data_IF_714906311181
#
_entry.id   IF_714906311181
#
_cell.length_a   1.000
_cell.length_b   1.000
_cell.length_c   1.000
_cell.angle_alpha   90.00
_cell.angle_beta   90.00
_cell.angle_gamma   90.00
#
_symmetry.space_group_name_H-M   'P 1'
#
loop_
_entity.id
_entity.type
_entity.pdbx_description
1 polymer ?
#
# COMPACT_ATOMS: atom_id res chain seq x y z
N UNK A 1 42.96 -47.70 -3.50
CA UNK A 1 42.05 -46.19 -3.44
C UNK A 1 43.13 -45.07 -3.21
N UNK A 2 43.59 -45.22 -2.88
CA UNK A 2 44.73 -43.63 -2.64
C UNK A 2 45.47 -43.17 -3.84
N UNK A 3 45.77 -43.68 -5.10
CA UNK A 3 47.11 -43.11 -6.09
C UNK A 3 45.85 -41.85 -7.23
N UNK A 4 44.57 -42.36 -7.17
CA UNK A 4 43.35 -41.58 -7.88
C UNK A 4 43.36 -40.08 -7.19
N UNK A 5 43.56 -39.86 -6.10
CA UNK A 5 43.31 -38.43 -5.06
C UNK A 5 45.04 -37.71 -5.59
N UNK A 6 45.71 -37.84 -6.02
CA UNK A 6 47.02 -37.32 -5.97
C UNK A 6 46.84 -36.00 -7.54
N UNK A 7 46.33 -37.56 -8.52
CA UNK A 7 46.26 -36.95 -10.25
C UNK A 7 44.69 -35.55 -10.53
N UNK A 8 44.30 -35.41 -9.22
CA UNK A 8 43.41 -34.41 -8.70
C UNK A 8 43.55 -33.11 -8.44
N UNK A 9 45.08 -33.47 -8.01
CA UNK A 9 45.53 -32.45 -7.32
C UNK A 9 46.68 -30.77 -7.99
N UNK A 10 47.08 -31.78 -9.56
CA UNK A 10 47.65 -30.95 -10.12
C UNK A 10 46.70 -29.98 -11.43
N UNK A 11 45.87 -30.24 -11.91
CA UNK A 11 45.15 -29.78 -12.64
C UNK A 11 43.88 -28.70 -11.71
N UNK A 12 43.94 -27.35 -12.71
CA UNK A 12 43.23 -26.23 -12.24
C UNK A 12 41.99 -26.28 -12.45
N UNK A 13 41.66 -27.96 -13.12
CA UNK A 13 39.83 -27.98 -13.22
C UNK A 13 40.04 -28.66 -11.78
N UNK A 14 40.38 -29.24 -10.96
CA UNK A 14 40.58 -30.16 -10.04
C UNK A 14 40.46 -29.16 -8.91
N UNK A 15 41.22 -27.93 -8.70
CA UNK A 15 41.44 -27.35 -7.53
C UNK A 15 40.21 -25.99 -7.71
N UNK A 16 39.35 -25.80 -8.54
CA UNK A 16 37.96 -25.36 -8.94
C UNK A 16 36.84 -26.52 -8.20
N UNK A 17 36.72 -27.60 -8.58
CA UNK A 17 36.17 -28.47 -8.33
C UNK A 17 36.17 -28.51 -6.73
N UNK A 18 37.68 -28.65 -5.99
CA UNK A 18 37.57 -28.49 -4.55
C UNK A 18 36.78 -27.53 -3.74
N UNK A 19 37.16 -26.45 -4.53
CA UNK A 19 36.45 -25.14 -3.95
C UNK A 19 35.08 -24.93 -4.44
N UNK A 20 34.56 -25.73 -4.89
CA UNK A 20 33.24 -25.61 -5.09
C UNK A 20 32.24 -26.80 -4.06
N UNK A 21 33.08 -27.81 -3.74
CA UNK A 21 32.51 -28.51 -2.57
C UNK A 21 32.90 -27.92 -1.45
N UNK A 22 33.91 -27.14 -1.09
CA UNK A 22 34.40 -26.41 -0.01
C UNK A 22 33.35 -25.42 0.16
N UNK A 23 33.18 -25.10 -0.92
CA UNK A 23 31.37 -23.66 -0.99
C UNK A 23 30.09 -24.13 -0.13
N UNK A 24 30.10 -25.54 -1.31
CA UNK A 24 28.52 -26.02 -0.98
C UNK A 24 28.32 -26.71 0.41
N UNK A 25 29.71 -27.34 0.88
CA UNK A 25 29.58 -27.73 2.89
C UNK A 25 29.50 -25.87 3.52
N UNK A 26 30.45 -25.41 3.05
CA UNK A 26 30.13 -23.56 4.19
C UNK A 26 28.83 -23.26 3.85
N UNK A 27 28.06 -23.35 2.63
CA UNK A 27 26.66 -22.79 2.60
C UNK A 27 25.85 -23.73 3.36
N UNK A 28 25.87 -25.00 2.85
CA UNK A 28 25.19 -26.15 3.16
C UNK A 28 25.48 -25.92 5.06
N UNK A 29 26.57 -25.55 5.87
CA UNK A 29 26.33 -26.00 7.43
C UNK A 29 26.05 -24.69 8.04
N UNK A 30 26.19 -23.58 6.99
CA UNK A 30 25.15 -22.18 7.20
C UNK A 30 23.89 -22.41 7.61
N UNK A 31 23.35 -22.42 6.38
CA UNK A 31 21.83 -22.83 6.37
C UNK A 31 21.56 -23.88 7.86
N UNK A 32 22.58 -24.95 7.78
CA UNK A 32 21.55 -26.07 8.63
C UNK A 32 21.70 -25.57 10.26
N UNK A 33 22.98 -24.46 10.84
CA UNK A 33 22.90 -23.74 12.13
C UNK A 33 21.66 -22.87 11.98
N UNK A 34 21.18 -22.36 11.15
CA UNK A 34 20.35 -20.75 11.60
C UNK A 34 19.30 -21.33 12.28
N UNK A 35 18.46 -22.52 12.03
CA UNK A 35 16.83 -22.55 12.96
C UNK A 35 17.42 -23.19 14.32
N UNK A 36 18.79 -23.65 14.54
CA UNK A 36 19.58 -23.51 15.81
C UNK A 36 19.96 -22.11 16.75
N UNK A 37 20.48 -21.07 15.84
CA UNK A 37 20.66 -20.32 16.54
C UNK A 37 19.36 -18.87 16.50
N UNK A 38 17.81 -19.49 15.60
CA UNK A 38 16.63 -18.74 15.84
C UNK A 38 16.32 -19.53 17.15
N UNK A 39 16.05 -20.31 17.93
CA UNK A 39 15.85 -21.13 19.24
C UNK A 39 16.16 -20.13 20.56
N UNK A 40 17.48 -19.80 20.38
CA UNK A 40 18.20 -19.64 21.33
C UNK A 40 17.44 -17.93 21.98
N UNK A 41 16.78 -17.26 21.36
CA UNK A 41 16.19 -15.92 21.25
C UNK A 41 15.06 -15.70 21.61
N UNK A 42 14.50 -17.10 21.89
CA UNK A 42 12.64 -17.13 22.41
C UNK A 42 13.08 -17.72 23.95
N UNK A 43 13.17 -16.33 24.30
CA UNK A 43 13.00 -16.44 25.77
C UNK A 43 11.61 -17.08 26.35
N UNK A 44 11.67 -18.01 27.02
CA UNK A 44 10.53 -18.97 27.80
C UNK A 44 9.16 -17.86 27.88
N UNK A 45 8.17 -17.68 27.24
CA UNK A 45 6.82 -16.86 26.96
C UNK A 45 6.38 -17.33 27.84
N UNK A 46 6.71 -16.07 28.86
CA UNK A 46 5.70 -16.47 30.64
C UNK A 46 4.39 -16.76 30.33
N UNK A 47 3.85 -18.07 30.69
CA UNK A 47 2.66 -18.57 30.59
C UNK A 47 1.83 -17.32 30.75
N UNK A 48 0.67 -16.89 29.65
CA UNK A 48 -0.39 -15.93 29.64
C UNK A 48 -1.14 -16.23 31.40
N UNK A 49 -0.57 -15.49 32.24
CA UNK A 49 -1.24 -15.23 33.85
C UNK A 49 -2.45 -14.90 33.38
N UNK A 50 -3.77 -15.72 33.24
CA UNK A 50 -5.04 -15.24 32.98
C UNK A 50 -5.40 -14.72 34.32
N UNK A 51 -5.59 -13.69 34.30
CA UNK A 51 -6.33 -12.90 35.14
C UNK A 51 -7.54 -13.42 35.50
N UNK A 52 -7.92 -14.06 36.69
CA UNK A 52 -9.20 -13.79 37.02
C UNK A 52 -10.23 -12.84 36.59
N UNK A 53 -11.51 -13.09 35.98
CA UNK A 53 -12.36 -11.85 35.58
C UNK A 53 -12.60 -11.48 37.11
N UNK A 54 -12.47 -9.96 37.12
CA UNK A 54 -12.40 -9.38 38.19
C UNK A 54 -14.24 -8.66 38.01
N UNK A 55 -15.30 -9.58 39.04
CA UNK A 55 -16.37 -8.79 38.41
C UNK A 55 -16.27 -7.01 39.12
N UNK A 56 -16.55 -6.66 38.06
CA UNK A 56 -16.87 -4.97 37.65
C UNK A 56 -18.23 -4.84 39.19
N UNK A 57 -17.94 -4.02 40.07
CA UNK A 57 -19.75 -3.86 40.40
C UNK A 57 -20.56 -3.48 39.17
N UNK A 58 -21.34 -3.81 39.08
CA UNK A 58 -22.75 -3.90 38.09
C UNK A 58 -23.15 -1.89 38.03
N UNK A 59 -22.62 -1.20 37.17
CA UNK A 59 -22.78 0.38 37.20
C UNK A 59 -24.04 0.35 37.86
N UNK A 60 -24.51 1.43 38.37
CA UNK A 60 -26.23 1.38 38.60
C UNK A 60 -26.98 1.77 36.98
N UNK A 61 -28.43 1.13 36.72
CA UNK A 61 -28.68 1.95 35.56
C UNK A 61 -28.79 3.28 35.42
N UNK A 62 -28.41 3.65 33.90
CA UNK A 62 -28.54 4.84 33.63
C UNK A 62 -29.71 5.75 34.07
N UNK A 63 -29.27 6.58 34.87
CA UNK A 63 -30.59 7.44 35.39
C UNK A 63 -31.65 7.59 34.18
N UNK A 64 -32.82 7.17 34.21
CA UNK A 64 -34.06 7.47 33.03
C UNK A 64 -33.75 8.61 32.25
N UNK A 65 -33.54 8.50 31.09
CA UNK A 65 -33.00 9.88 30.29
C UNK A 65 -34.73 10.42 30.42
N UNK A 66 -34.11 11.96 30.20
CA UNK A 66 -34.92 12.92 31.35
C UNK A 66 -36.01 12.92 29.33
N UNK A 67 -37.51 13.16 30.27
CA UNK A 67 -37.85 13.25 28.75
C UNK A 67 -37.58 14.36 27.73
N UNK A 68 -36.69 13.96 26.61
CA UNK A 68 -36.10 14.74 25.44
C UNK A 68 -37.84 15.57 25.21
N UNK A 69 -37.94 17.06 25.43
CA UNK A 69 -38.71 17.97 25.14
C UNK A 69 -39.19 17.76 23.68
N UNK A 70 -39.99 17.69 23.59
CA UNK A 70 -41.14 17.34 22.04
C UNK A 70 -40.61 18.15 21.32
N UNK A 71 -40.20 18.59 19.84
CA UNK A 71 -40.04 19.34 19.29
C UNK A 71 -40.69 20.01 18.90
N UNK A 72 -40.97 21.44 18.73
CA UNK A 72 -42.19 21.60 18.17
C UNK A 72 -42.49 21.57 16.67
N UNK A 73 -43.58 21.71 16.58
CA UNK A 73 -43.87 21.26 14.76
C UNK A 73 -43.01 22.79 13.92
N UNK A 74 -42.49 23.66 14.59
CA UNK A 74 -41.82 24.21 13.43
C UNK A 74 -40.15 24.37 13.90
N UNK A 75 -39.94 23.71 15.02
CA UNK A 75 -38.60 22.97 14.81
C UNK A 75 -38.23 21.77 14.35
N UNK A 76 -39.54 20.93 14.58
CA UNK A 76 -39.27 19.96 13.59
C UNK A 76 -39.48 20.13 11.87
N UNK A 77 -40.35 20.81 11.38
CA UNK A 77 -39.83 21.57 10.03
C UNK A 77 -38.84 22.17 9.68
N UNK A 78 -37.64 22.65 10.23
CA UNK A 78 -36.60 23.07 10.24
C UNK A 78 -35.32 21.83 9.62
N UNK A 79 -35.54 21.28 10.25
CA UNK A 79 -34.85 19.89 9.63
C UNK A 79 -35.49 19.22 8.67
N UNK A 80 -36.74 19.18 8.08
CA UNK A 80 -37.49 18.61 6.72
C UNK A 80 -37.35 19.80 5.87
N UNK A 81 -36.56 21.33 6.22
CA UNK A 81 -36.46 22.19 5.26
C UNK A 81 -35.97 21.64 3.57
N UNK A 82 -36.77 21.37 2.88
CA UNK A 82 -35.83 21.17 1.36
C UNK A 82 -34.59 21.68 1.20
N UNK A 83 -33.33 21.19 1.85
CA UNK A 83 -31.93 21.50 1.27
C UNK A 83 -32.04 21.52 0.01
N UNK A 84 -31.41 22.84 -0.15
CA UNK A 84 -31.62 23.54 -1.37
C UNK A 84 -30.45 22.99 -2.37
N UNK A 85 -30.68 21.64 -2.04
CA UNK A 85 -29.55 20.69 -3.10
C UNK A 85 -29.88 21.04 -4.50
N UNK A 86 -30.84 21.83 -5.09
CA UNK A 86 -31.42 22.25 -6.43
C UNK A 86 -29.77 22.71 -7.04
N UNK A 87 -29.26 24.08 -6.17
CA UNK A 87 -28.31 24.45 -6.58
C UNK A 87 -26.67 23.97 -6.18
N UNK A 88 -26.95 22.55 -5.23
CA UNK A 88 -25.57 22.28 -4.99
C UNK A 88 -24.97 21.03 -6.01
N UNK A 89 -24.26 21.75 -6.50
CA UNK A 89 -23.81 20.26 -7.73
C UNK A 89 -23.15 19.61 -6.67
N UNK A 90 -23.24 18.06 -6.50
CA UNK A 90 -22.65 17.11 -5.73
C UNK A 90 -22.49 16.65 -6.93
N UNK A 91 -20.90 16.86 -7.28
CA UNK A 91 -19.89 16.19 -7.99
C UNK A 91 -19.67 14.62 -6.90
N UNK A 92 -20.35 14.04 -6.92
CA UNK A 92 -20.07 12.42 -6.67
C UNK A 92 -18.80 12.12 -7.72
N UNK A 93 -17.85 11.84 -6.74
CA UNK A 93 -16.37 12.05 -7.43
C UNK A 93 -16.08 10.12 -7.10
N UNK A 94 -16.54 9.25 -7.47
CA UNK A 94 -15.82 7.68 -7.79
C UNK A 94 -15.11 7.62 -9.01
N UNK A 95 -14.35 7.84 -8.92
CA UNK A 95 -12.94 6.98 -9.58
C UNK A 95 -11.32 6.88 -9.14
N UNK A 96 -11.03 7.07 -8.00
CA UNK A 96 -9.64 7.06 -7.41
C UNK A 96 -9.12 5.91 -7.95
N UNK A 97 -8.33 6.29 -9.17
CA UNK A 97 -7.22 4.86 -9.67
C UNK A 97 -7.50 5.37 -11.28
N UNK A 98 -6.05 5.52 -11.72
CA UNK A 98 -6.13 5.72 -13.11
C UNK A 98 -5.99 4.26 -13.97
N UNK A 99 -6.35 3.75 -14.88
CA UNK A 99 -5.34 2.04 -15.13
C UNK A 99 -4.01 2.35 -15.37
N UNK A 100 -3.24 1.37 -14.92
CA UNK A 100 -1.67 1.59 -15.31
C UNK A 100 -1.26 1.78 -16.70
N UNK A 101 -2.12 1.10 -17.57
CA UNK A 101 -1.63 1.32 -18.80
C UNK A 101 -1.83 3.06 -19.10
N UNK A 102 -3.16 3.71 -19.15
CA UNK A 102 -2.98 4.37 -19.15
C UNK A 102 -1.84 5.94 -18.39
N UNK A 103 -1.39 5.78 -17.83
CA UNK A 103 -0.32 6.64 -16.88
C UNK A 103 1.15 6.27 -18.03
N UNK A 104 0.95 5.25 -18.39
CA UNK A 104 2.14 4.44 -18.82
C UNK A 104 2.01 5.12 -20.73
N UNK A 105 0.23 5.15 -21.44
CA UNK A 105 0.57 6.02 -22.39
C UNK A 105 0.83 7.53 -22.70
N UNK A 106 0.75 8.22 -21.34
CA UNK A 106 1.29 9.44 -20.83
C UNK A 106 2.21 10.00 -20.38
N UNK A 107 3.29 8.90 -20.02
CA UNK A 107 4.69 8.81 -19.80
C UNK A 107 5.27 8.66 -21.11
N UNK A 108 4.85 7.52 -21.99
CA UNK A 108 5.81 7.45 -23.08
C UNK A 108 6.02 9.18 -24.02
N UNK A 109 4.35 9.65 -24.09
CA UNK A 109 4.55 10.79 -24.84
C UNK A 109 5.51 12.01 -23.88
N UNK A 110 6.08 12.30 -23.02
CA UNK A 110 7.43 12.60 -22.28
C UNK A 110 8.38 12.01 -22.75
N UNK A 111 8.92 10.84 -23.25
CA UNK A 111 10.27 10.19 -23.90
C UNK A 111 10.75 9.21 -22.97
N UNK A 112 9.43 8.49 -22.33
CA UNK A 112 9.97 7.65 -21.18
C UNK A 112 10.16 6.04 -22.47
N UNK A 113 10.40 5.72 -22.00
CA UNK A 113 10.61 3.93 -23.22
C UNK A 113 9.66 2.91 -22.14
N UNK A 114 8.99 2.21 -22.69
CA UNK A 114 7.87 0.83 -21.94
C UNK A 114 8.66 -0.23 -22.46
N UNK A 115 9.19 -0.64 -20.77
CA UNK A 115 9.96 -1.57 -20.21
C UNK A 115 8.96 -3.16 -20.51
N UNK A 116 7.85 -2.95 -19.74
CA UNK A 116 6.78 -4.05 -19.96
C UNK A 116 5.23 -3.52 -19.49
N UNK A 117 4.45 -4.07 -19.91
CA UNK A 117 2.88 -3.84 -19.45
C UNK A 117 2.15 -4.52 -19.52
N UNK A 118 0.69 -4.84 -18.88
CA UNK A 118 0.29 -5.91 -18.79
C UNK A 118 0.19 -6.70 -17.44
N UNK A 119 -0.16 -7.77 -17.09
CA UNK A 119 -0.67 -8.27 -15.67
C UNK A 119 0.92 -8.55 -15.13
N UNK A 120 0.66 -8.35 -13.76
CA UNK A 120 1.86 -8.49 -13.22
C UNK A 120 2.34 -9.86 -13.36
N UNK A 121 3.67 -10.09 -12.77
CA UNK A 121 3.90 -11.67 -12.21
C UNK A 121 2.88 -12.37 -11.59
N UNK A 122 2.43 -12.97 -11.72
CA UNK A 122 1.15 -14.04 -10.47
C UNK A 122 -0.44 -13.49 -10.95
N UNK A 123 -0.10 -12.64 -11.99
CA UNK A 123 -1.50 -12.38 -12.55
C UNK A 123 -2.75 -11.74 -11.78
N UNK A 124 -2.84 -11.56 -10.63
CA UNK A 124 -3.57 -10.70 -9.90
C UNK A 124 -4.07 -9.07 -10.58
N UNK A 125 -2.91 -8.30 -10.66
CA UNK A 125 -2.90 -7.12 -10.56
C UNK A 125 -2.13 -6.59 -12.00
N UNK A 126 -2.86 -5.40 -13.13
CA UNK A 126 -1.87 -4.61 -13.78
C UNK A 126 -0.70 -4.04 -13.07
N UNK A 127 0.46 -4.18 -13.94
CA UNK A 127 0.96 -3.14 -14.10
C UNK A 127 1.98 -2.64 -15.33
N UNK A 128 1.97 -1.60 -15.09
CA UNK A 128 2.88 -1.24 -15.92
C UNK A 128 4.19 -0.52 -15.94
N UNK A 129 5.15 -0.79 -16.52
CA UNK A 129 6.44 -0.30 -16.16
C UNK A 129 7.54 0.34 -17.28
N UNK A 130 8.31 1.61 -16.91
CA UNK A 130 8.77 2.49 -17.77
C UNK A 130 10.46 2.64 -17.70
N UNK A 131 11.06 3.06 -18.65
CA UNK A 131 12.69 3.45 -17.97
C UNK A 131 12.87 5.06 -18.72
N UNK A 132 13.70 5.66 -18.33
CA UNK A 132 13.94 6.60 -19.12
C UNK A 132 15.64 6.80 -18.62
N UNK A 133 16.68 6.45 -19.59
CA UNK A 133 17.81 6.65 -19.39
C UNK A 133 18.27 7.82 -19.93
N UNK A 134 19.51 8.68 -19.29
CA UNK A 134 20.81 9.66 -19.87
C UNK A 134 22.12 9.65 -19.70
N UNK A 135 22.63 8.52 -21.49
CA UNK A 135 23.70 8.26 -21.46
C UNK A 135 24.89 8.98 -21.05
N UNK A 136 25.86 8.47 -20.70
CA UNK A 136 27.04 9.17 -19.85
C UNK A 136 27.70 9.13 -21.63
N UNK A 137 28.51 10.18 -21.02
CA UNK A 137 29.67 10.76 -22.82
C UNK A 137 30.68 9.73 -22.70
N UNK A 138 31.26 9.44 -22.23
CA UNK A 138 32.82 8.71 -21.25
C UNK A 138 32.31 7.30 -21.48
N UNK A 139 31.54 6.27 -21.57
CA UNK A 139 31.12 4.93 -21.61
C UNK A 139 31.08 4.64 -20.46
N UNK A 140 30.81 4.92 -18.78
CA UNK A 140 30.48 4.77 -17.83
C UNK A 140 28.72 4.54 -17.73
N UNK A 141 28.66 4.27 -16.52
CA UNK A 141 26.93 3.78 -15.91
C UNK A 141 26.29 4.57 -16.00
N UNK A 142 25.05 4.42 -17.00
CA UNK A 142 23.94 5.70 -17.71
C UNK A 142 23.33 5.77 -16.18
N UNK A 143 22.88 7.03 -16.01
CA UNK A 143 21.71 7.74 -14.94
C UNK A 143 20.64 6.92 -15.77
N UNK A 144 19.52 6.19 -14.28
CA UNK A 144 18.39 5.17 -14.97
C UNK A 144 17.47 5.97 -14.18
N UNK A 145 16.18 6.20 -14.95
CA UNK A 145 15.44 6.19 -13.64
C UNK A 145 14.05 4.98 -14.23
N UNK A 146 13.77 4.75 -12.90
CA UNK A 146 12.50 3.35 -13.61
C UNK A 146 11.17 3.93 -12.86
N UNK A 147 10.18 3.74 -13.37
CA UNK A 147 8.73 4.24 -12.86
C UNK A 147 8.13 2.88 -13.23
N UNK A 148 7.10 2.62 -12.18
CA UNK A 148 6.77 1.16 -12.19
C UNK A 148 4.98 1.91 -11.23
N UNK A 149 3.73 1.82 -11.90
CA UNK A 149 2.42 1.99 -12.08
C UNK A 149 1.94 0.17 -11.49
N UNK A 150 1.19 0.24 -10.37
CA UNK A 150 0.67 -1.12 -9.85
C UNK A 150 -1.03 -0.64 -9.57
N UNK A 151 -2.02 -1.30 -10.09
CA UNK A 151 -3.40 -1.42 -9.59
C UNK A 151 -3.48 -2.17 -8.33
N UNK A 152 -4.64 -2.14 -7.67
CA UNK A 152 -5.08 -2.55 -6.58
C UNK A 152 -5.16 -4.03 -7.10
N UNK A 153 -5.86 -5.10 -5.78
CA UNK A 153 -5.78 -6.64 -6.03
C UNK A 153 -7.32 -6.53 -6.78
N UNK A 154 -7.25 -7.45 -8.23
CA UNK A 154 -8.72 -7.35 -8.70
C UNK A 154 -8.65 -6.85 -10.47
N UNK A 155 -9.36 -7.22 -11.04
CA UNK A 155 -9.04 -7.53 -12.26
C UNK A 155 -9.51 -5.92 -13.16
N UNK A 156 -10.43 -5.34 -12.14
CA UNK A 156 -11.15 -3.84 -12.07
C UNK A 156 -10.43 -2.72 -11.18
N UNK A 157 -9.58 -3.06 -10.91
CA UNK A 157 -8.64 -2.02 -9.89
C UNK A 157 -7.95 -1.00 -10.57
N UNK A 158 -7.88 0.35 -10.66
CA UNK A 158 -7.05 1.14 -11.03
C UNK A 158 -6.01 1.11 -10.16
N UNK A 159 -4.71 2.23 -10.42
CA UNK A 159 -3.19 2.41 -10.19
C UNK A 159 -3.32 2.86 -8.85
N UNK A 160 -2.92 2.20 -7.90
CA UNK A 160 -2.55 2.63 -6.27
C UNK A 160 -1.39 3.47 -6.03
N UNK A 161 -0.60 2.61 -6.18
CA UNK A 161 0.84 2.62 -6.26
C UNK A 161 1.57 2.91 -7.65
N UNK A 162 2.13 3.97 -7.04
CA UNK A 162 3.30 4.56 -8.48
C UNK A 162 4.90 4.99 -7.38
N UNK A 163 5.60 4.09 -7.99
CA UNK A 163 6.70 4.20 -7.70
C UNK A 163 8.22 4.82 -8.90
N UNK A 164 8.71 5.66 -8.57
CA UNK A 164 9.93 6.13 -9.57
C UNK A 164 11.42 5.86 -8.66
N UNK A 165 11.86 4.95 -9.11
CA UNK A 165 13.05 4.55 -8.59
C UNK A 165 14.68 5.60 -9.59
N UNK A 166 15.55 5.95 -8.44
CA UNK A 166 16.09 6.98 -10.04
C UNK A 166 18.19 7.06 -9.16
N UNK A 167 18.07 5.88 -10.12
CA UNK A 167 19.48 5.86 -9.73
C UNK A 167 20.56 7.21 -10.71
N UNK A 168 21.51 7.95 -9.83
CA UNK A 168 21.89 8.59 -10.35
C UNK A 168 23.55 8.35 -10.39
N UNK A 169 23.91 7.88 -11.81
CA UNK A 169 25.64 7.42 -11.70
C UNK A 169 26.08 9.00 -12.43
N UNK A 170 25.85 9.71 -12.76
CA UNK A 170 26.39 11.26 -13.57
C UNK A 170 25.63 12.24 -12.96
N UNK A 171 26.26 12.96 -12.01
CA UNK A 171 25.63 14.13 -11.67
C UNK A 171 25.32 15.45 -12.62
N UNK A 172 26.56 15.20 -13.72
CA UNK A 172 25.76 16.23 -15.03
C UNK A 172 24.59 15.82 -15.44
N UNK A 173 24.22 14.92 -15.33
CA UNK A 173 22.75 14.15 -15.71
C UNK A 173 21.33 14.65 -14.33
N UNK A 174 22.20 15.14 -13.22
CA UNK A 174 21.02 15.20 -12.12
C UNK A 174 20.00 16.36 -12.47
N UNK A 175 20.10 17.28 -12.84
CA UNK A 175 19.61 18.59 -13.55
C UNK A 175 17.74 17.93 -14.50
N UNK A 176 18.44 17.58 -15.28
CA UNK A 176 18.07 16.99 -16.35
C UNK A 176 16.68 15.47 -15.81
N UNK A 177 17.06 14.44 -15.28
CA UNK A 177 16.55 13.79 -14.08
C UNK A 177 15.60 14.46 -13.33
N UNK A 178 15.66 15.37 -12.57
CA UNK A 178 15.33 16.11 -11.92
C UNK A 178 13.82 16.59 -12.30
N UNK A 179 14.09 17.10 -13.57
CA UNK A 179 13.12 18.09 -14.46
C UNK A 179 11.70 16.82 -15.06
N UNK A 180 12.78 15.59 -15.26
CA UNK A 180 11.78 14.51 -16.15
C UNK A 180 11.03 14.26 -15.13
N UNK A 181 11.65 13.62 -14.03
CA UNK A 181 10.78 13.33 -12.82
C UNK A 181 9.74 14.30 -11.96
N UNK A 182 9.61 15.35 -12.24
CA UNK A 182 9.01 16.24 -11.50
C UNK A 182 7.70 16.42 -12.55
N UNK A 183 7.96 16.53 -14.29
CA UNK A 183 7.22 16.28 -15.28
C UNK A 183 6.19 15.24 -14.98
N UNK A 184 7.37 13.70 -14.70
CA UNK A 184 6.06 12.45 -14.69
C UNK A 184 5.56 13.08 -13.57
N UNK A 185 5.84 13.03 -12.40
CA UNK A 185 5.02 13.53 -10.74
C UNK A 185 3.73 14.36 -11.33
N UNK A 186 4.21 15.59 -12.40
CA UNK A 186 2.15 16.46 -12.51
C UNK A 186 1.53 15.08 -13.45
N UNK A 187 2.33 14.87 -14.44
CA UNK A 187 1.76 14.10 -15.33
C UNK A 187 0.50 12.90 -14.98
N UNK A 188 1.29 12.12 -13.80
CA UNK A 188 0.66 11.18 -12.84
C UNK A 188 -0.69 11.59 -12.14
N UNK A 189 -0.22 12.81 -11.45
CA UNK A 189 -1.12 13.49 -10.49
C UNK A 189 -2.31 13.91 -11.29
N UNK A 190 -1.73 15.35 -12.26
CA UNK A 190 -3.02 15.26 -13.45
C UNK A 190 -4.11 14.70 -13.92
N UNK A 191 -3.60 13.37 -14.05
CA UNK A 191 -4.24 11.84 -14.36
C UNK A 191 -5.53 11.69 -13.85
N UNK A 192 -5.05 11.65 -12.40
CA UNK A 192 -6.02 11.70 -11.21
C UNK A 192 -6.58 13.08 -10.47
N UNK A 193 -6.71 13.76 -11.33
CA UNK A 193 -7.01 15.53 -10.81
C UNK A 193 -6.55 15.94 -9.98
N UNK A 194 -5.70 15.58 -9.75
CA UNK A 194 -4.67 16.20 -8.53
C UNK A 194 -3.31 17.14 -9.18
N UNK A 195 -2.89 18.02 -8.54
CA UNK A 195 -1.63 18.68 -8.49
C UNK A 195 -0.76 18.88 -7.60
N UNK A 196 0.06 18.65 -7.56
CA UNK A 196 1.47 18.74 -6.83
C UNK A 196 2.23 19.94 -6.62
N UNK A 197 2.37 19.98 -5.54
CA UNK A 197 2.45 21.69 -4.69
C UNK A 197 4.03 22.30 -5.18
N UNK A 198 3.81 23.46 -5.04
CA UNK A 198 5.27 23.54 -5.89
C UNK A 198 6.44 23.58 -5.00
N UNK A 199 6.21 23.26 -3.57
CA UNK A 199 7.51 22.80 -2.86
C UNK A 199 7.52 21.56 -3.00
N UNK A 200 6.80 20.49 -3.24
CA UNK A 200 7.13 19.60 -3.53
C UNK A 200 8.16 19.42 -4.76
N UNK A 201 7.87 20.06 -5.93
CA UNK A 201 8.09 20.14 -7.19
C UNK A 201 9.47 20.54 -7.43
N UNK A 202 10.03 21.52 -6.29
CA UNK A 202 11.00 22.15 -5.91
C UNK A 202 12.06 21.08 -5.41
N UNK A 203 11.91 20.51 -4.32
CA UNK A 203 12.70 19.16 -3.84
C UNK A 203 13.00 18.23 -4.31
N UNK A 204 12.05 17.77 -5.47
CA UNK A 204 11.96 16.77 -6.40
C UNK A 204 12.91 17.22 -7.48
N UNK A 205 13.18 18.05 -7.73
CA UNK A 205 13.78 18.36 -8.87
C UNK A 205 15.21 18.77 -8.40
N UNK A 206 15.56 18.80 -7.06
CA UNK A 206 16.77 18.93 -6.26
C UNK A 206 17.07 17.59 -5.56
N UNK A 207 16.47 16.92 -6.06
CA UNK A 207 15.99 15.43 -4.95
C UNK A 207 16.57 15.28 -3.37
N UNK A 208 16.32 16.38 -2.81
CA UNK A 208 15.74 16.85 -1.72
C UNK A 208 14.91 15.90 -0.94
N UNK A 209 14.84 14.92 0.16
CA UNK A 209 13.90 14.21 0.39
C UNK A 209 12.77 14.62 1.12
N UNK A 210 11.57 14.22 1.13
CA UNK A 210 10.37 14.83 1.71
C UNK A 210 9.10 13.86 1.81
N UNK A 211 8.01 14.26 2.30
CA UNK A 211 7.01 13.52 2.89
C UNK A 211 5.87 15.08 2.28
N UNK A 212 4.64 14.58 1.24
CA UNK A 212 3.66 15.49 1.57
C UNK A 212 2.40 14.97 0.83
N UNK A 213 1.54 15.94 1.02
CA UNK A 213 0.05 15.41 0.57
C UNK A 213 -0.69 16.21 -0.36
N UNK A 214 -0.69 15.62 -1.38
CA UNK A 214 -1.50 16.13 -2.15
C UNK A 214 -3.39 15.65 -2.60
N UNK A 215 -4.47 16.29 -2.17
CA UNK A 215 -5.56 16.05 -2.87
C UNK A 215 -5.84 14.85 -1.74
N UNK A 216 -4.93 14.30 -0.98
CA UNK A 216 -5.57 12.78 -0.41
C UNK A 216 -4.18 12.15 -0.67
N UNK A 217 -3.78 11.99 -1.85
CA UNK A 217 -2.86 11.02 -2.21
C UNK A 217 -1.21 11.38 -1.28
N UNK A 218 -0.72 10.13 -0.78
CA UNK A 218 0.58 10.82 -0.47
C UNK A 218 2.32 10.27 -0.91
N UNK A 219 2.55 11.48 -1.14
CA UNK A 219 4.15 11.52 -2.08
C UNK A 219 5.05 11.56 -1.30
N UNK A 220 6.06 10.95 -1.40
CA UNK A 220 7.04 10.50 -0.86
C UNK A 220 8.57 10.06 -1.64
N UNK A 221 9.72 11.03 -1.38
CA UNK A 221 11.12 11.14 -1.88
C UNK A 221 11.88 10.49 -0.74
N UNK A 222 12.36 9.54 -1.19
CA UNK A 222 13.32 8.63 0.31
C UNK A 222 14.56 8.23 -0.19
N UNK A 223 16.14 8.49 0.17
CA UNK A 223 17.34 7.74 -0.38
C UNK A 223 17.07 7.01 0.21
N UNK A 224 17.83 6.00 -0.50
CA UNK A 224 18.01 4.71 -0.40
C UNK A 224 19.67 4.31 -0.57
N UNK A 225 19.53 3.19 0.33
CA UNK A 225 21.40 2.92 0.69
C UNK A 225 21.95 2.36 -0.44
N UNK A 226 22.84 2.58 -1.15
CA UNK A 226 23.46 2.33 -2.47
C UNK A 226 25.15 2.89 -2.55
N UNK A 227 26.12 2.47 -3.53
CA UNK A 227 27.20 2.94 -3.83
C UNK A 227 27.00 4.01 -4.79
N UNK A 228 25.44 4.90 -5.39
CA UNK A 228 25.52 5.78 -6.15
C UNK A 228 24.51 6.82 -5.38
N UNK A 229 23.71 8.26 -5.62
CA UNK A 229 22.78 8.44 -5.28
C UNK A 229 21.68 7.93 -5.71
N UNK A 230 20.96 6.89 -4.92
CA UNK A 230 19.98 6.28 -5.19
C UNK A 230 18.33 7.27 -4.66
N UNK A 231 17.31 7.03 -5.04
CA UNK A 231 16.24 7.55 -4.39
C UNK A 231 14.99 6.68 -4.89
N UNK A 232 13.80 6.77 -4.04
CA UNK A 232 12.94 6.28 -4.38
C UNK A 232 11.53 7.07 -4.16
N UNK A 233 10.61 7.95 -5.47
CA UNK A 233 9.59 8.43 -5.21
C UNK A 233 8.24 7.30 -5.32
N UNK A 234 7.58 7.82 -4.03
CA UNK A 234 6.77 6.66 -3.74
C UNK A 234 5.59 7.79 -3.93
N UNK A 235 4.22 7.29 -4.75
CA UNK A 235 2.48 8.05 -4.92
C UNK A 235 2.13 7.10 -4.51
N UNK A 236 1.35 7.43 -3.28
CA UNK A 236 -0.03 6.72 -3.12
C UNK A 236 -1.36 7.32 -3.12
N UNK A 237 -2.47 6.88 -4.61
CA UNK A 237 -3.29 7.51 -4.69
C UNK A 237 -3.97 7.02 -3.40
N UNK A 238 -5.70 8.03 -3.55
CA UNK A 238 -6.48 7.67 -2.39
C UNK A 238 -7.10 6.80 -2.62
N UNK A 239 -7.42 5.75 -1.92
CA UNK A 239 -8.39 4.30 -2.33
C UNK A 239 -9.80 5.10 -2.56
N UNK A 240 -10.65 4.79 -3.87
CA UNK A 240 -11.81 5.50 -3.65
C UNK A 240 -12.87 4.97 -2.49
N UNK A 241 -12.47 4.55 -1.10
CA UNK A 241 -13.36 4.33 -0.32
C UNK A 241 -12.83 3.92 0.49
N UNK A 242 -11.50 4.83 0.96
CA UNK A 242 -11.07 5.20 2.22
C UNK A 242 -11.59 6.82 2.69
N UNK A 243 -12.05 7.05 2.34
CA UNK A 243 -13.00 8.21 2.86
C UNK A 243 -13.99 8.30 3.43
N UNK A 244 -14.43 7.24 4.14
CA UNK A 244 -15.66 6.83 5.57
C UNK A 244 -15.39 5.28 6.17
N UNK A 245 -15.33 5.46 7.22
CA UNK A 245 -15.74 4.06 7.80
C UNK A 245 -16.86 3.13 7.35
N UNK A 246 -16.78 1.99 6.11
CA UNK A 246 -17.93 1.65 5.98
C UNK A 246 -18.77 0.76 6.34
N UNK A 247 -18.24 0.75 7.81
CA UNK A 247 -19.05 0.58 9.09
C UNK A 247 -20.20 1.33 9.66
N UNK A 248 -20.75 2.55 8.43
CA UNK A 248 -21.40 3.55 8.61
C UNK A 248 -22.53 3.24 7.77
N UNK A 249 -22.26 2.41 7.17
CA UNK A 249 -23.56 1.95 5.90
C UNK A 249 -23.70 0.74 6.01
N UNK A 250 -23.23 0.04 6.72
CA UNK A 250 -23.75 -1.81 7.18
C UNK A 250 -25.03 -1.43 7.80
N UNK A 251 -25.84 -2.14 7.38
CA UNK A 251 -27.19 -2.18 8.22
C UNK A 251 -26.79 -2.99 9.25
N UNK A 252 -25.95 -4.21 9.42
CA UNK A 252 -25.77 -5.01 10.63
C UNK A 252 -24.15 -4.46 11.02
N UNK A 253 -23.62 -3.68 11.18
CA UNK A 253 -22.51 -2.98 11.60
C UNK A 253 -22.90 -2.35 13.38
N UNK A 254 -24.06 -2.22 13.55
CA UNK A 254 -25.00 -1.81 15.33
C UNK A 254 -25.56 -2.88 15.50
N UNK A 255 -25.17 -3.64 15.34
CA UNK A 255 -25.87 -4.84 16.19
C UNK A 255 -24.53 -5.66 17.15
N UNK A 256 -24.26 -4.87 18.61
CA UNK A 256 -22.99 -5.74 19.77
C UNK A 256 -23.78 -6.85 19.79
N UNK A 257 -22.99 -7.79 19.01
CA UNK A 257 -22.57 -9.30 19.74
C UNK A 257 -23.32 -9.40 21.62
N UNK A 258 -24.43 -10.10 21.19
CA UNK A 258 -24.73 -9.75 22.76
C UNK A 258 -26.68 -9.74 23.06
N UNK A 259 -27.40 -8.86 22.31
CA UNK A 259 -28.86 -8.82 22.51
C UNK A 259 -28.99 -10.17 22.22
N UNK A 260 -29.83 -10.81 22.98
CA UNK A 260 -30.86 -12.14 22.70
C UNK A 260 -31.83 -11.14 22.65
N UNK A 261 -32.04 -12.22 21.07
CA UNK A 261 -33.74 -11.82 20.94
C UNK A 261 -34.76 -11.44 21.25
N UNK A 262 -35.63 -10.53 21.55
CA UNK A 262 -36.64 -10.01 22.52
C UNK A 262 -37.12 -11.38 21.62
N UNK A 263 -37.90 -12.09 23.11
CA UNK A 263 -38.60 -12.83 22.73
C UNK A 263 -40.62 -12.92 22.58
N UNK A 264 -40.43 -12.54 21.31
CA UNK A 264 -41.73 -12.81 21.15
C UNK A 264 -42.49 -13.94 22.10
N UNK A 265 -42.82 -13.27 22.87
CA UNK A 265 -44.65 -13.68 23.47
C UNK A 265 -45.11 -14.45 22.76
N UNK A 266 -45.16 -15.60 22.67
CA UNK A 266 -46.72 -16.44 22.24
C UNK A 266 -47.48 -16.08 23.34
N UNK A 267 -48.41 -15.52 22.73
CA UNK A 267 -49.37 -15.07 23.21
C UNK A 267 -50.68 -15.89 22.53
N UNK A 268 -50.67 -16.87 23.30
CA UNK A 268 -51.38 -18.06 23.73
C UNK A 268 -53.21 -17.96 23.78
N UNK A 269 -53.66 -17.12 22.36
CA UNK A 269 -55.36 -17.56 22.16
C UNK A 269 -54.85 -19.10 21.40
N UNK A 270 -56.17 -19.94 22.40
CA UNK A 270 -57.14 -19.90 22.70
C UNK A 270 -58.34 -20.80 21.45
N UNK A 271 -58.20 -21.86 21.51
CA UNK A 271 -59.40 -23.07 21.01
C UNK A 271 -59.68 -24.30 22.14
N UNK A 272 -60.90 -24.24 22.51
CA UNK A 272 -62.44 -24.39 21.97
C UNK A 272 -62.44 -26.08 21.58
N UNK A 273 -63.06 -26.42 21.77
CA UNK A 273 -63.27 -27.87 21.83
C UNK A 273 -64.12 -29.01 23.15
N UNK A 274 -65.16 -28.85 22.78
CA UNK A 274 -66.08 -29.50 23.86
C UNK A 274 -66.02 -31.24 22.77
N UNK A 275 -66.40 -32.41 22.86
CA UNK A 275 -67.98 -32.48 23.02
C UNK A 275 -68.28 -33.31 24.58
#
# INVERSE_FOLDING_TARGET
>A
MFETLRVFGASAAGAMALRLILLILVIGGALFLLPVWQREGEEPSAMPTVRQPVLLPVAPPPPQAKPRPALSPDQARRWFRPLALGEARFAFQPKHGVAPADLCARLLQTGWARDRAGAAPGGEREECALTRVYPKPAGGQATRLFALARGARGMEDAALDIRVKINLYDEGAAEAAGRDVSAALVALLDAAGLAPGATTLSALARFEPFEAQAGGAKIGLKTERADIRRFNLTILLPRPFEGGATDRFDPHAAMPKGYPPAGLASAGMGEGGQP
#
